data_IF_181753175198
#
_entry.id   IF_181753175198
#
_cell.length_a   1.000
_cell.length_b   1.000
_cell.length_c   1.000
_cell.angle_alpha   90.00
_cell.angle_beta   90.00
_cell.angle_gamma   90.00
#
_symmetry.space_group_name_H-M   'P 1'
#
loop_
_entity.id
_entity.type
_entity.pdbx_description
1 polymer ?
#
# COMPACT_ATOMS: atom_id res chain seq x y z
N UNK A 1 18.36 -7.51 6.38
CA UNK A 1 18.97 -6.35 6.96
C UNK A 1 19.44 -5.88 6.14
N UNK A 2 18.58 -5.25 5.19
CA UNK A 2 19.21 -4.54 3.97
C UNK A 2 19.73 -2.95 4.30
N UNK A 3 20.80 -3.09 3.92
CA UNK A 3 21.55 -1.63 3.95
C UNK A 3 21.78 -0.37 2.99
N UNK A 4 20.51 0.17 3.53
CA UNK A 4 20.28 1.35 2.85
C UNK A 4 21.38 2.42 2.98
N UNK A 5 22.44 2.62 2.43
CA UNK A 5 23.41 3.31 2.69
C UNK A 5 23.78 4.40 0.83
N UNK A 6 22.82 4.00 -0.17
CA UNK A 6 22.51 4.62 -1.17
C UNK A 6 22.51 6.28 -1.56
N UNK A 7 21.24 6.62 -0.80
CA UNK A 7 20.58 7.86 -1.24
C UNK A 7 21.42 9.15 -0.56
N UNK A 8 22.02 8.70 0.07
CA UNK A 8 22.37 9.85 0.98
C UNK A 8 23.83 10.75 0.42
N UNK A 9 24.24 9.64 -0.90
CA UNK A 9 25.43 9.89 -2.06
C UNK A 9 24.47 10.85 -3.13
N UNK A 10 23.25 10.97 -3.35
CA UNK A 10 22.69 11.31 -4.31
C UNK A 10 22.50 12.60 -4.05
N UNK A 11 22.43 13.35 -2.94
CA UNK A 11 21.55 14.08 -2.51
C UNK A 11 20.48 15.19 -2.28
N UNK A 12 19.96 13.62 -2.00
CA UNK A 12 18.22 13.69 -1.77
C UNK A 12 18.01 13.89 -0.60
N UNK A 13 17.43 14.92 -0.21
CA UNK A 13 16.46 15.41 0.95
C UNK A 13 15.67 14.22 1.82
N UNK A 14 14.72 13.82 1.09
CA UNK A 14 14.24 12.65 1.48
C UNK A 14 13.70 11.68 0.75
N UNK A 15 12.85 10.77 1.10
CA UNK A 15 12.42 9.98 0.02
C UNK A 15 10.96 9.61 -0.06
N UNK A 16 10.43 9.40 -0.87
CA UNK A 16 8.45 9.07 -0.83
C UNK A 16 8.58 7.50 -1.37
N UNK A 17 7.74 6.79 -0.95
CA UNK A 17 7.67 5.72 -0.86
C UNK A 17 5.82 6.47 -2.37
N UNK A 18 5.63 5.19 -3.55
CA UNK A 18 5.12 5.18 -4.30
C UNK A 18 4.44 3.89 -4.33
N UNK A 19 3.09 3.54 -4.49
CA UNK A 19 2.71 1.98 -4.70
C UNK A 19 1.50 2.10 -6.00
N UNK A 20 2.20 1.99 -6.52
CA UNK A 20 1.16 1.71 -8.22
C UNK A 20 0.68 0.88 -8.32
N UNK A 21 -0.83 0.92 -9.04
CA UNK A 21 -1.61 -0.40 -9.44
C UNK A 21 -1.88 0.08 -10.79
N UNK A 22 -2.15 -1.08 -11.76
CA UNK A 22 -2.76 -1.26 -12.86
C UNK A 22 -4.20 0.19 -12.69
N UNK A 23 -4.06 1.05 -13.70
CA UNK A 23 -4.79 2.10 -13.74
C UNK A 23 -5.19 3.22 -12.57
N UNK A 24 -3.90 2.95 -11.53
CA UNK A 24 -3.92 3.79 -10.56
C UNK A 24 -2.40 4.64 -10.50
N UNK A 25 -1.53 4.91 -11.10
CA UNK A 25 -0.32 5.63 -11.11
C UNK A 25 0.32 6.58 -9.68
N UNK A 26 -0.01 6.17 -8.53
CA UNK A 26 -0.26 7.01 -7.22
C UNK A 26 1.02 7.00 -6.79
N UNK A 27 1.24 8.36 -6.84
CA UNK A 27 2.57 8.92 -6.35
C UNK A 27 3.50 9.03 -7.62
N UNK A 28 3.41 8.50 -9.12
CA UNK A 28 4.33 8.80 -9.96
C UNK A 28 4.29 9.72 -10.47
N UNK A 29 5.37 10.29 -11.04
CA UNK A 29 5.51 11.76 -11.64
C UNK A 29 6.45 11.22 -12.81
N UNK A 30 6.53 10.04 -13.60
CA UNK A 30 7.07 10.00 -14.79
C UNK A 30 8.61 9.76 -14.60
N UNK A 31 9.64 9.84 -15.47
CA UNK A 31 9.21 9.67 -17.17
C UNK A 31 8.31 8.24 -17.52
N UNK A 32 7.71 8.03 -18.70
CA UNK A 32 7.14 6.48 -18.67
C UNK A 32 7.68 5.34 -18.29
N UNK A 33 9.24 5.62 -18.81
CA UNK A 33 10.37 4.22 -18.85
C UNK A 33 9.66 4.00 -16.78
N UNK A 34 10.39 5.06 -16.21
CA UNK A 34 10.25 4.69 -14.50
C UNK A 34 9.13 4.24 -14.11
N UNK A 35 7.96 5.17 -14.95
CA UNK A 35 6.54 5.16 -14.65
C UNK A 35 6.21 3.14 -14.72
N UNK A 36 6.61 2.62 -16.04
CA UNK A 36 6.54 1.65 -16.72
C UNK A 36 6.79 0.26 -15.40
N UNK A 37 8.17 0.60 -14.75
CA UNK A 37 9.06 -0.24 -14.44
C UNK A 37 8.14 0.13 -13.03
N UNK A 38 7.92 0.80 -12.26
CA UNK A 38 6.93 1.17 -11.12
C UNK A 38 5.63 0.16 -11.13
N UNK A 39 5.08 0.48 -12.40
CA UNK A 39 3.73 -0.57 -12.38
C UNK A 39 3.74 -1.96 -12.51
N UNK A 40 5.07 -2.43 -12.80
CA UNK A 40 4.87 -3.81 -13.09
C UNK A 40 5.45 -4.69 -11.51
N UNK A 41 6.36 -3.52 -10.90
CA UNK A 41 6.96 -3.91 -9.40
C UNK A 41 5.73 -3.54 -8.68
N UNK A 42 4.45 -2.59 -8.77
CA UNK A 42 3.79 -2.53 -7.89
C UNK A 42 4.22 -1.21 -6.54
N UNK A 43 5.76 -0.87 -6.46
CA UNK A 43 6.06 -0.57 -5.57
C UNK A 43 7.86 0.71 -6.44
N UNK A 44 7.55 1.94 -5.79
CA UNK A 44 8.95 2.53 -6.37
C UNK A 44 8.92 3.34 -5.18
N UNK A 45 10.55 3.95 -5.23
CA UNK A 45 10.32 4.93 -4.11
C UNK A 45 11.49 6.07 -4.59
N UNK A 46 10.91 7.24 -4.64
CA UNK A 46 11.31 8.62 -5.34
C UNK A 46 11.99 9.42 -3.98
N UNK A 47 13.53 9.45 -4.65
CA UNK A 47 14.38 10.54 -3.99
C UNK A 47 14.20 12.02 -4.16
N UNK A 48 13.03 12.69 -2.83
CA UNK A 48 12.91 14.08 -3.11
C UNK A 48 14.37 14.98 -2.96
N UNK A 49 14.34 15.45 -3.97
CA UNK A 49 15.44 16.78 -3.99
C UNK A 49 16.75 16.09 -4.64
N UNK A 50 16.23 15.04 -5.86
CA UNK A 50 17.43 14.21 -6.54
C UNK A 50 16.08 13.92 -7.84
N UNK A 51 16.89 13.98 -8.98
CA UNK A 51 16.07 13.31 -10.50
C UNK A 51 16.04 11.73 -9.86
N UNK A 52 15.75 10.84 -9.44
CA UNK A 52 16.20 10.01 -9.27
C UNK A 52 15.20 9.00 -8.39
N UNK A 53 14.71 7.57 -9.52
CA UNK A 53 13.60 7.34 -8.21
C UNK A 53 14.07 5.41 -8.55
N UNK A 54 13.93 4.73 -7.83
CA UNK A 54 13.98 3.26 -7.46
C UNK A 54 12.63 2.44 -7.15
N UNK A 55 13.06 1.30 -7.92
CA UNK A 55 12.22 0.58 -8.18
C UNK A 55 12.70 -1.10 -8.10
N UNK A 56 12.25 -1.03 -7.31
CA UNK A 56 13.04 -2.98 -6.19
C UNK A 56 12.34 -4.42 -7.87
N UNK A 57 12.98 -5.09 -7.50
CA UNK A 57 13.29 -6.25 -8.31
C UNK A 57 13.22 -7.39 -7.21
N UNK A 58 12.16 -8.10 -7.34
CA UNK A 58 12.48 -8.97 -6.30
C UNK A 58 12.54 -10.84 -6.93
N UNK A 59 13.51 -10.94 -6.56
CA UNK A 59 13.68 -12.43 -7.07
C UNK A 59 13.57 -13.73 -5.81
N UNK A 60 13.20 -14.77 -5.99
CA UNK A 60 13.55 -15.67 -5.29
C UNK A 60 15.14 -16.69 -5.86
N UNK A 61 15.91 -16.99 -5.03
CA UNK A 61 17.28 -17.94 -4.98
C UNK A 61 17.44 -18.63 -4.21
N UNK A 62 18.62 -19.92 -4.85
CA UNK A 62 18.54 -21.14 -3.65
C UNK A 62 18.26 -21.92 -4.03
N UNK A 63 18.65 -23.32 -3.42
CA UNK A 63 18.04 -24.75 -3.85
C UNK A 63 16.75 -24.84 -3.33
N UNK A 64 16.09 -25.54 -3.67
CA UNK A 64 14.57 -25.83 -3.01
C UNK A 64 15.47 -26.61 -1.31
N UNK A 65 14.29 -26.02 -0.66
CA UNK A 65 14.32 -26.17 1.05
C UNK A 65 15.00 -25.22 1.40
N UNK A 66 16.02 -24.01 0.63
CA UNK A 66 16.96 -22.96 1.68
C UNK A 66 16.55 -21.61 0.54
N UNK A 67 15.37 -21.40 -0.06
CA UNK A 67 14.93 -20.24 -0.72
C UNK A 67 15.13 -19.15 0.14
N UNK A 68 15.92 -18.23 -0.66
CA UNK A 68 16.01 -16.75 -0.27
C UNK A 68 15.61 -15.43 -1.34
N UNK A 69 15.39 -14.12 -0.32
CA UNK A 69 14.62 -13.73 -1.46
C UNK A 69 15.91 -12.77 -1.49
N UNK A 70 16.10 -12.18 -3.19
CA UNK A 70 17.22 -11.50 -3.58
C UNK A 70 16.28 -9.87 -3.55
N UNK A 71 16.84 -8.66 -3.35
CA UNK A 71 15.84 -7.49 -4.05
C UNK A 71 17.03 -6.69 -4.24
N UNK A 72 16.88 -6.34 -6.02
CA UNK A 72 18.07 -5.78 -6.72
C UNK A 72 17.37 -4.24 -6.89
N UNK A 73 17.75 -3.07 -6.75
CA UNK A 73 17.30 -1.71 -6.67
C UNK A 73 17.63 -0.86 -7.80
N UNK A 74 16.62 -1.11 -8.84
CA UNK A 74 16.98 -0.33 -9.88
C UNK A 74 17.07 1.15 -9.61
N UNK A 75 18.18 2.07 -9.88
CA UNK A 75 18.00 3.68 -10.41
C UNK A 75 17.78 4.07 -11.75
N UNK A 76 16.49 4.68 -11.47
CA UNK A 76 16.09 5.62 -13.09
C UNK A 76 16.26 6.86 -12.73
N UNK A 77 16.08 7.97 -13.94
CA UNK A 77 15.81 9.34 -13.87
C UNK A 77 14.59 9.21 -13.32
N UNK A 78 13.75 10.46 -12.37
CA UNK A 78 12.26 10.75 -12.73
C UNK A 78 12.49 12.21 -12.60
N UNK A 79 10.96 12.84 -13.01
CA UNK A 79 10.51 14.12 -13.23
C UNK A 79 10.63 14.74 -11.34
N UNK A 80 11.10 15.61 -11.20
CA UNK A 80 11.37 16.24 -10.21
C UNK A 80 9.31 17.01 -10.00
N UNK A 81 8.48 16.40 -9.73
CA UNK A 81 7.22 17.30 -9.76
C UNK A 81 6.52 16.65 -8.60
N UNK A 82 5.17 17.70 -8.09
CA UNK A 82 4.49 17.07 -7.32
C UNK A 82 3.78 15.60 -7.06
N UNK A 83 4.01 14.77 -6.60
CA UNK A 83 3.68 13.03 -6.64
C UNK A 83 2.21 13.51 -7.25
N UNK A 84 1.51 12.75 -7.58
CA UNK A 84 0.10 12.70 -8.70
C UNK A 84 -0.98 11.55 -7.62
N UNK A 85 -1.57 12.15 -7.38
CA UNK A 85 -3.26 11.67 -6.51
C UNK A 85 -2.51 11.45 -5.22
N UNK A 86 -1.85 11.34 -4.39
CA UNK A 86 -1.51 11.54 -3.41
C UNK A 86 -2.00 12.43 -2.31
N UNK A 87 -2.96 11.82 -1.32
CA UNK A 87 -3.54 12.94 -0.36
C UNK A 87 -2.75 13.02 1.22
N UNK A 88 -3.36 13.91 1.41
CA UNK A 88 -2.67 14.18 2.85
C UNK A 88 -3.00 12.95 3.34
N UNK A 89 -2.78 13.13 5.18
CA UNK A 89 -2.56 11.72 5.92
C UNK A 89 -3.65 12.09 6.31
N UNK A 90 -4.62 13.81 6.47
CA UNK A 90 -5.51 14.00 7.69
C UNK A 90 -6.59 13.66 6.14
N UNK A 91 -6.26 14.27 4.93
CA UNK A 91 -7.50 13.23 4.07
C UNK A 91 -7.66 11.67 3.57
N UNK A 92 -6.25 11.02 3.66
CA UNK A 92 -6.39 9.64 3.24
C UNK A 92 -7.01 8.39 4.54
N UNK A 93 -7.18 9.29 5.57
CA UNK A 93 -7.82 8.86 6.59
C UNK A 93 -9.32 8.84 6.63
N UNK A 94 -9.84 10.58 6.06
CA UNK A 94 -11.23 10.19 6.05
C UNK A 94 -11.91 9.52 4.79
N UNK A 95 -11.30 9.69 4.14
CA UNK A 95 -11.68 9.04 2.63
C UNK A 95 -11.63 7.23 2.92
N UNK A 96 -10.71 6.61 3.77
CA UNK A 96 -10.18 5.33 4.05
C UNK A 96 -11.89 5.02 4.72
N UNK A 97 -12.09 5.52 6.01
CA UNK A 97 -12.99 5.87 7.01
C UNK A 97 -14.71 5.98 5.95
N UNK A 98 -14.80 6.69 5.01
CA UNK A 98 -16.07 6.74 4.41
C UNK A 98 -15.77 5.57 3.63
N UNK A 99 -14.80 5.27 2.44
CA UNK A 99 -15.28 3.98 1.84
C UNK A 99 -15.73 2.61 2.55
N UNK A 100 -14.72 2.93 3.95
CA UNK A 100 -15.28 1.10 4.68
C UNK A 100 -16.66 1.66 5.73
N UNK A 101 -16.99 2.53 5.47
CA UNK A 101 -18.78 2.79 5.62
C UNK A 101 -19.22 2.50 4.51
N UNK A 102 -19.49 3.06 3.55
CA UNK A 102 -19.94 3.03 2.09
C UNK A 102 -20.48 1.79 1.51
N UNK A 103 -18.85 0.78 2.21
CA UNK A 103 -18.71 -0.70 1.62
C UNK A 103 -19.69 -1.62 2.40
N UNK A 104 -19.54 -1.32 3.77
CA UNK A 104 -20.09 -1.66 4.96
C UNK A 104 -21.60 -1.83 4.44
N UNK A 105 -22.36 -0.90 4.07
CA UNK A 105 -23.75 -0.58 4.02
C UNK A 105 -23.94 -1.35 2.63
N UNK A 106 -23.43 -1.38 1.70
CA UNK A 106 -23.65 -2.14 0.41
C UNK A 106 -23.55 -3.57 0.72
N UNK A 107 -22.26 -4.08 1.30
CA UNK A 107 -22.41 -5.52 1.69
C UNK A 107 -23.61 -5.74 2.47
N UNK A 108 -24.24 -4.95 3.04
CA UNK A 108 -25.59 -5.38 4.30
C UNK A 108 -26.52 -5.54 3.41
N UNK A 109 -26.51 -4.86 2.64
CA UNK A 109 -27.87 -4.94 1.98
C UNK A 109 -27.98 -5.62 0.83
N UNK A 110 -26.76 -6.28 0.44
CA UNK A 110 -26.88 -7.83 -0.87
C UNK A 110 -26.68 -9.43 0.05
N UNK A 111 -27.13 -8.75 1.37
CA UNK A 111 -26.82 -10.07 2.54
C UNK A 111 -26.02 -11.02 2.50
N UNK A 112 -24.64 -10.55 1.93
CA UNK A 112 -23.54 -11.19 1.63
C UNK A 112 -22.79 -11.40 3.31
N UNK A 113 -23.54 -11.75 3.85
CA UNK A 113 -23.11 -12.24 5.33
C UNK A 113 -22.80 -13.57 5.54
N UNK A 114 -22.03 -14.19 4.68
CA UNK A 114 -21.23 -15.50 4.46
C UNK A 114 -19.39 -15.16 4.87
N UNK A 115 -19.86 -13.94 6.44
CA UNK A 115 -18.40 -14.28 6.63
C UNK A 115 -18.16 -15.28 7.42
N UNK A 116 -17.96 -16.75 7.01
CA UNK A 116 -17.24 -17.91 7.23
C UNK A 116 -16.04 -18.08 8.20
N UNK A 117 -16.01 -18.66 8.62
CA UNK A 117 -14.54 -19.32 9.44
C UNK A 117 -13.53 -18.72 8.73
N UNK A 118 -13.52 -18.55 7.45
CA UNK A 118 -11.87 -17.89 7.13
C UNK A 118 -11.25 -16.52 7.35
N UNK A 119 -12.69 -15.32 7.16
CA UNK A 119 -12.62 -14.61 7.65
C UNK A 119 -12.18 -13.90 8.89
N UNK A 120 -13.09 -14.90 10.01
CA UNK A 120 -12.27 -15.21 11.04
C UNK A 120 -11.04 -15.22 11.68
N UNK A 121 -10.09 -16.88 10.51
CA UNK A 121 -9.27 -17.28 10.83
C UNK A 121 -7.64 -15.94 10.24
N UNK A 122 -8.43 -15.47 9.40
CA UNK A 122 -7.80 -14.74 8.91
C UNK A 122 -7.14 -13.09 9.87
N UNK A 123 -8.73 -12.89 10.58
CA UNK A 123 -8.58 -11.36 11.23
C UNK A 123 -7.40 -12.31 12.64
N UNK A 124 -7.76 -13.27 13.31
CA UNK A 124 -6.92 -13.92 14.49
C UNK A 124 -5.83 -14.32 13.56
N UNK A 125 -4.73 -14.49 12.16
CA UNK A 125 -4.13 -14.82 11.78
C UNK A 125 -3.12 -12.93 11.89
N UNK A 126 -3.45 -12.07 11.35
CA UNK A 126 -3.42 -10.85 11.68
C UNK A 126 -3.01 -10.23 13.05
N UNK A 127 -3.74 -10.68 13.59
CA UNK A 127 -3.66 -10.20 15.18
C UNK A 127 -2.55 -11.09 16.16
N UNK A 128 -2.85 -12.37 15.77
CA UNK A 128 -1.07 -13.08 16.29
C UNK A 128 0.14 -12.19 15.48
N UNK A 129 -0.43 -11.54 14.42
CA UNK A 129 0.76 -10.74 13.75
C UNK A 129 1.11 -9.78 14.23
N UNK A 130 0.28 -8.82 14.28
CA UNK A 130 0.07 -7.49 14.72
C UNK A 130 0.80 -7.61 16.42
N UNK A 131 0.42 -7.99 17.11
CA UNK A 131 0.74 -8.40 18.33
C UNK A 131 2.17 -8.99 19.00
N UNK A 132 3.01 -9.16 17.45
CA UNK A 132 4.06 -9.67 17.65
C UNK A 132 5.28 -8.24 17.76
N UNK A 133 4.53 -6.87 18.14
CA UNK A 133 5.45 -5.80 18.20
C UNK A 133 6.23 -5.49 17.01
N UNK A 134 5.07 -5.71 15.63
CA UNK A 134 5.80 -4.85 14.38
C UNK A 134 5.96 -3.54 14.65
N UNK A 135 7.25 -2.41 14.56
CA UNK A 135 7.21 -0.95 14.67
C UNK A 135 6.86 -1.05 12.98
N UNK A 136 5.47 -0.70 11.94
CA UNK A 136 5.21 -0.77 10.95
C UNK A 136 5.96 -0.01 10.54
N UNK A 137 6.98 1.64 11.00
CA UNK A 137 7.27 2.69 10.60
C UNK A 137 8.78 2.74 11.69
N UNK A 138 9.46 3.38 11.32
CA UNK A 138 10.90 3.58 11.51
C UNK A 138 11.05 4.68 12.73
N UNK A 139 11.30 4.88 14.25
CA UNK A 139 11.01 6.05 15.06
C UNK A 139 11.11 7.71 14.20
N UNK A 140 9.94 8.82 14.61
CA UNK A 140 9.76 9.65 14.03
C UNK A 140 8.79 10.36 13.80
N UNK A 141 8.19 9.02 13.14
CA UNK A 141 6.66 9.21 12.16
C UNK A 141 5.75 9.62 13.28
N UNK A 142 4.40 10.13 12.84
CA UNK A 142 3.79 10.74 13.75
C UNK A 142 2.67 9.47 14.40
N UNK A 143 2.58 9.53 15.46
CA UNK A 143 1.68 8.39 16.09
C UNK A 143 0.10 8.40 15.01
N UNK A 144 -0.43 9.24 14.27
CA UNK A 144 -1.22 8.82 13.66
C UNK A 144 -1.31 8.37 12.26
N UNK A 145 0.06 8.75 11.99
CA UNK A 145 0.56 7.72 10.64
C UNK A 145 0.20 6.26 10.88
N UNK A 146 1.38 5.94 12.09
CA UNK A 146 1.26 4.39 12.45
C UNK A 146 -0.07 3.61 12.57
N UNK A 147 -1.29 4.70 13.02
CA UNK A 147 -2.67 3.90 13.40
C UNK A 147 -3.36 3.91 11.75
N UNK A 148 -2.90 4.73 11.06
CA UNK A 148 -3.82 4.86 9.85
C UNK A 148 -3.03 3.70 8.71
N UNK A 149 -2.21 3.41 8.99
CA UNK A 149 -1.12 2.28 8.35
C UNK A 149 -1.49 1.11 8.74
N UNK A 150 -1.53 0.77 9.77
CA UNK A 150 -2.13 -0.48 10.20
C UNK A 150 -3.30 -0.80 10.60
N UNK A 151 -4.06 0.37 9.91
CA UNK A 151 -5.86 0.06 9.57
C UNK A 151 -5.48 -0.33 7.87
N UNK A 152 -4.82 0.48 7.44
CA UNK A 152 -4.86 0.35 5.66
C UNK A 152 -4.45 -1.39 5.20
N UNK A 153 -3.16 -1.59 5.89
CA UNK A 153 -2.77 -3.04 5.54
C UNK A 153 -3.84 -4.15 6.27
N UNK A 154 -4.44 -4.00 7.55
CA UNK A 154 -5.58 -5.09 7.68
C UNK A 154 -7.00 -4.52 7.00
N UNK A 155 -7.24 -4.04 6.44
CA UNK A 155 -8.18 -3.45 5.44
C UNK A 155 -7.80 -4.33 3.82
N UNK A 156 -6.69 -3.90 3.58
CA UNK A 156 -6.02 -4.73 2.13
C UNK A 156 -5.98 -6.27 2.19
N UNK A 157 -5.56 -6.69 3.45
CA UNK A 157 -5.83 -7.93 3.47
C UNK A 157 -6.93 -8.65 4.05
N UNK A 158 -7.86 -8.24 4.19
CA UNK A 158 -9.22 -8.52 4.40
C UNK A 158 -10.03 -8.51 2.97
N UNK A 159 -10.01 -7.48 2.21
CA UNK A 159 -9.77 -7.65 0.93
C UNK A 159 -9.69 -8.60 -0.08
N UNK A 160 -8.13 -8.80 0.41
CA UNK A 160 -7.44 -9.78 -0.90
C UNK A 160 -7.98 -10.91 -0.33
N UNK A 161 -8.27 -11.39 1.19
CA UNK A 161 -8.79 -12.70 1.14
C UNK A 161 -10.24 -12.59 0.90
N UNK A 162 -10.91 -11.66 0.70
CA UNK A 162 -12.40 -11.64 0.25
C UNK A 162 -12.44 -11.68 -0.91
N UNK A 163 -11.28 -11.32 -1.70
CA UNK A 163 -11.21 -12.16 -3.65
C UNK A 163 -10.44 -13.77 -3.26
N UNK A 164 -9.85 -14.22 -2.63
CA UNK A 164 -9.32 -15.54 -3.01
C UNK A 164 -10.09 -16.51 -1.86
N UNK A 165 -10.77 -16.61 -1.19
CA UNK A 165 -11.72 -17.52 -0.79
C UNK A 165 -13.03 -17.79 -1.29
N UNK A 166 -12.84 -18.05 -2.22
CA UNK A 166 -13.96 -18.51 -3.14
C UNK A 166 -14.84 -19.10 -1.84
N UNK A 167 -16.29 -18.54 -2.33
CA UNK A 167 -17.15 -19.11 -0.92
C UNK A 167 -17.73 -20.37 -1.50
N UNK A 168 -17.58 -21.34 -0.38
CA UNK A 168 -18.31 -22.51 -0.15
C UNK A 168 -19.79 -22.55 -0.22
N UNK A 169 -20.40 -21.81 -1.26
CA UNK A 169 -21.72 -21.97 -1.54
C UNK A 169 -21.97 -21.44 -3.31
N UNK A 170 -22.67 -22.35 -3.86
CA UNK A 170 -23.20 -22.39 -5.22
C UNK A 170 -23.51 -20.28 -5.37
N UNK A 171 -22.27 -19.32 -5.21
CA UNK A 171 -22.64 -17.59 -5.49
C UNK A 171 -22.54 -17.68 -7.18
N UNK A 172 -23.63 -16.62 -7.48
CA UNK A 172 -23.58 -16.99 -8.72
C UNK A 172 -22.42 -15.64 -9.57
N UNK A 173 -22.10 -15.48 -10.55
CA UNK A 173 -21.33 -14.72 -11.36
C UNK A 173 -21.41 -13.37 -11.05
N UNK A 174 -23.07 -12.54 -11.27
CA UNK A 174 -23.61 -11.23 -10.22
C UNK A 174 -23.25 -11.23 -9.34
N UNK A 175 -23.21 -12.11 -8.37
CA UNK A 175 -23.03 -11.48 -6.99
C UNK A 175 -21.60 -11.40 -6.53
N UNK A 176 -20.89 -12.07 -7.31
CA UNK A 176 -19.07 -11.84 -7.58
C UNK A 176 -18.80 -10.54 -7.70
N UNK A 177 -19.44 -10.50 -8.99
CA UNK A 177 -19.59 -8.75 -9.71
C UNK A 177 -19.77 -7.87 -8.89
N UNK A 178 -20.76 -7.64 -8.14
CA UNK A 178 -21.39 -7.10 -6.77
C UNK A 178 -20.06 -6.81 -6.00
N UNK A 179 -19.87 -8.08 -5.57
CA UNK A 179 -18.82 -7.68 -4.43
C UNK A 179 -17.52 -6.80 -4.34
N UNK A 180 -17.22 -7.23 -6.02
CA UNK A 180 -16.15 -6.80 -6.28
C UNK A 180 -16.14 -4.90 -6.19
N UNK A 181 -17.48 -5.00 -6.61
CA UNK A 181 -17.74 -3.33 -7.05
C UNK A 181 -18.16 -2.87 -6.19
N UNK A 182 -18.22 -3.48 -4.89
CA UNK A 182 -18.45 -2.65 -3.52
C UNK A 182 -16.80 -2.51 -3.00
N UNK A 183 -16.50 -3.58 -2.72
CA UNK A 183 -14.69 -3.84 -2.39
C UNK A 183 -14.14 -2.80 -3.17
N UNK A 184 -13.42 -2.27 -4.48
CA UNK A 184 -12.56 -1.82 -5.25
C UNK A 184 -12.59 -0.12 -4.83
N UNK A 185 -13.78 0.40 -3.79
CA UNK A 185 -13.11 1.47 -3.75
C UNK A 185 -12.09 1.55 -2.34
N UNK A 186 -12.80 0.45 -1.74
CA UNK A 186 -12.00 0.35 -0.45
C UNK A 186 -10.53 0.15 -0.53
N UNK A 187 -9.94 -0.94 -1.17
CA UNK A 187 -8.78 -1.34 -2.05
C UNK A 187 -8.02 -0.16 -2.42
N UNK A 188 -8.52 0.64 -2.76
CA UNK A 188 -8.19 2.19 -3.53
C UNK A 188 -7.52 3.26 -2.51
N UNK A 189 -8.76 3.20 -1.40
CA UNK A 189 -8.58 4.29 -0.44
C UNK A 189 -7.29 3.62 0.70
N UNK A 190 -7.45 2.63 1.11
CA UNK A 190 -6.51 1.62 1.56
C UNK A 190 -5.26 2.33 1.08
N UNK A 191 -4.96 1.45 -0.31
CA UNK A 191 -3.51 2.01 -0.87
C UNK A 191 -3.23 3.60 -0.72
N UNK A 192 -4.31 4.14 -0.85
CA UNK A 192 -3.52 5.69 -0.61
C UNK A 192 -3.17 6.20 0.63
N UNK A 193 -4.30 5.49 1.96
CA UNK A 193 -3.86 5.79 3.08
C UNK A 193 -2.23 5.21 3.53
N UNK A 194 -2.08 4.22 3.03
CA UNK A 194 -0.40 3.40 2.86
C UNK A 194 0.26 4.73 2.15
N UNK A 195 0.31 5.03 1.38
CA UNK A 195 1.08 5.83 0.79
C UNK A 195 1.00 7.13 1.81
N UNK A 196 0.13 7.88 1.78
CA UNK A 196 0.10 8.87 3.06
C UNK A 196 0.68 9.02 4.34
N UNK A 197 0.62 7.62 4.77
CA UNK A 197 1.18 7.12 5.92
C UNK A 197 2.54 7.25 5.89
N UNK A 198 3.10 6.30 4.64
CA UNK A 198 4.97 6.24 4.45
C UNK A 198 5.34 7.72 4.55
N UNK A 199 4.62 8.59 3.42
CA UNK A 199 5.12 9.55 3.11
C UNK A 199 4.83 10.96 4.49
N UNK A 200 4.44 10.61 5.47
CA UNK A 200 3.62 11.90 6.33
C UNK A 200 5.17 12.63 6.98
N UNK A 201 6.19 11.69 7.37
CA UNK A 201 7.31 12.74 7.47
C UNK A 201 7.39 13.80 6.09
N UNK A 202 7.30 13.51 5.24
CA UNK A 202 7.73 14.39 4.16
C UNK A 202 6.69 15.72 3.69
N UNK A 203 5.52 15.47 4.38
CA UNK A 203 4.80 16.54 4.38
C UNK A 203 4.86 17.24 5.58
N UNK A 204 5.24 17.01 6.67
CA UNK A 204 5.51 17.48 7.75
C UNK A 204 6.90 18.36 7.59
N UNK A 205 7.79 17.44 6.98
CA UNK A 205 8.99 18.96 6.94
C UNK A 205 8.52 20.04 5.81
N UNK A 206 7.55 19.61 4.80
CA UNK A 206 6.85 20.19 3.69
C UNK A 206 6.11 21.68 4.12
N UNK A 207 5.41 21.47 5.06
CA UNK A 207 4.33 22.54 6.27
C UNK A 207 5.14 22.99 6.82
N UNK A 208 6.78 22.72 7.48
CA UNK A 208 7.36 23.43 8.19
C UNK A 208 8.66 25.04 7.70
N UNK A 209 8.47 24.63 6.88
CA UNK A 209 9.17 25.11 5.41
C UNK A 209 8.63 26.16 4.78
N UNK A 210 6.95 25.97 5.33
CA UNK A 210 6.47 26.93 4.48
C UNK A 210 5.64 27.82 5.32
#
# INVERSE_FOLDING_TARGET
>A
RSRWGGCGGWGAGALRVALPAPGHPLGLSGPPEFNARALEAEEAVICHGAAWGLVPEVTEAGPEGDVHVEVVWRALPVREAPPADVPSLGEAERELAEALREATEVLARLDVAGSGPVAEAAIDAYRARAERGREVLAPGYPPRAVRVLELAQRVELLVSLAYGNGHGGAVSASEMAARGAALRPVERTARRAQVAAYNSVVEEREKRVR
#
